data_IF_919022839774
#
_entry.id   IF_919022839774
#
_cell.length_a   1.000
_cell.length_b   1.000
_cell.length_c   1.000
_cell.angle_alpha   90.00
_cell.angle_beta   90.00
_cell.angle_gamma   90.00
#
_symmetry.space_group_name_H-M   'P 1'
#
loop_
_entity.id
_entity.type
_entity.pdbx_description
1 polymer ?
#
# COMPACT_ATOMS: atom_id res chain seq x y z
N UNK A 1 -48.00 -7.69 -37.73
CA UNK A 1 -47.37 -7.20 -37.39
C UNK A 1 -46.05 -7.84 -37.21
N UNK A 2 -44.65 -6.97 -37.43
CA UNK A 2 -43.39 -7.35 -38.01
C UNK A 2 -42.39 -7.99 -37.76
N UNK A 3 -41.38 -8.68 -38.09
CA UNK A 3 -40.60 -9.47 -38.14
C UNK A 3 -39.32 -8.37 -38.03
N UNK A 4 -38.42 -8.57 -37.15
CA UNK A 4 -36.79 -8.20 -36.80
C UNK A 4 -35.92 -9.12 -36.97
N UNK A 5 -35.19 -9.67 -38.01
CA UNK A 5 -34.13 -9.19 -38.53
C UNK A 5 -32.89 -9.15 -37.85
N UNK A 6 -32.11 -9.87 -37.86
CA UNK A 6 -31.08 -9.47 -36.99
C UNK A 6 -29.78 -9.37 -38.00
N UNK A 7 -29.44 -7.71 -37.81
CA UNK A 7 -28.48 -7.41 -39.02
C UNK A 7 -27.32 -7.85 -38.62
N UNK A 8 -26.39 -8.54 -39.06
CA UNK A 8 -25.11 -8.30 -39.23
C UNK A 8 -24.30 -7.25 -39.94
N UNK A 9 -23.89 -6.23 -38.59
CA UNK A 9 -23.41 -4.98 -39.17
C UNK A 9 -21.58 -5.32 -38.77
N UNK A 10 -20.78 -5.41 -39.60
CA UNK A 10 -19.33 -5.99 -39.74
C UNK A 10 -18.94 -4.03 -39.00
N UNK A 11 -18.04 -4.37 -37.91
CA UNK A 11 -17.61 -3.06 -37.52
C UNK A 11 -16.06 -3.63 -37.04
N UNK A 12 -15.36 -2.40 -37.85
CA UNK A 12 -13.76 -2.31 -37.99
C UNK A 12 -13.27 -2.26 -36.73
N UNK A 13 -12.62 -4.03 -36.48
CA UNK A 13 -11.67 -3.83 -35.15
C UNK A 13 -10.40 -2.51 -35.52
N UNK A 14 -10.58 -1.28 -34.86
CA UNK A 14 -9.29 -0.99 -34.76
C UNK A 14 -8.03 -1.86 -34.09
N UNK A 15 -7.67 -2.29 -34.78
CA UNK A 15 -6.62 -2.68 -34.15
C UNK A 15 -5.53 -2.20 -33.16
N UNK A 16 -5.60 -1.50 -32.26
CA UNK A 16 -4.88 -0.38 -31.41
C UNK A 16 -3.46 -1.38 -31.28
N UNK A 17 -2.44 -1.20 -31.65
CA UNK A 17 -1.20 -2.30 -31.62
C UNK A 17 -1.14 -2.42 -29.94
N UNK A 18 -1.22 -2.91 -29.32
CA UNK A 18 -0.80 -3.41 -28.20
C UNK A 18 0.72 -4.21 -27.76
N UNK A 19 1.40 -2.84 -28.54
CA UNK A 19 2.73 -3.05 -28.67
C UNK A 19 3.15 -2.98 -27.20
N UNK A 20 3.74 -4.15 -26.61
CA UNK A 20 4.04 -4.03 -25.69
C UNK A 20 3.93 -5.15 -24.42
N UNK A 21 2.68 -6.01 -24.64
CA UNK A 21 3.00 -7.47 -23.85
C UNK A 21 3.73 -8.70 -24.05
N UNK A 22 5.46 -8.40 -24.86
CA UNK A 22 6.22 -8.92 -24.47
C UNK A 22 7.49 -8.53 -23.30
N UNK A 23 7.26 -9.20 -22.19
CA UNK A 23 7.92 -8.79 -21.12
C UNK A 23 6.45 -9.07 -19.44
N UNK A 24 6.72 -10.34 -19.56
CA UNK A 24 6.10 -11.49 -18.77
C UNK A 24 6.53 -11.02 -17.03
N UNK A 25 6.11 -10.28 -16.42
CA UNK A 25 6.06 -10.14 -14.17
C UNK A 25 5.59 -8.72 -14.10
N UNK A 26 4.06 -9.21 -13.76
CA UNK A 26 3.17 -8.30 -13.04
C UNK A 26 4.04 -7.37 -11.96
N UNK A 27 3.49 -5.98 -11.99
CA UNK A 27 4.06 -4.93 -10.96
C UNK A 27 4.27 -5.31 -9.92
N UNK A 28 5.45 -5.08 -8.97
CA UNK A 28 5.33 -5.82 -7.73
C UNK A 28 4.70 -4.49 -6.47
N UNK A 29 4.53 -5.16 -5.45
CA UNK A 29 3.89 -4.13 -4.69
C UNK A 29 5.61 -3.00 -4.60
N UNK A 30 4.67 -1.88 -4.37
CA UNK A 30 5.62 -0.47 -4.18
C UNK A 30 6.65 -0.04 -2.85
N UNK A 31 7.86 0.38 -3.63
CA UNK A 31 8.47 0.46 -2.25
C UNK A 31 8.18 1.75 -1.92
N UNK A 32 8.17 1.93 -0.29
CA UNK A 32 8.12 3.05 0.30
C UNK A 32 8.72 3.03 1.87
N UNK A 33 9.11 4.31 2.58
CA UNK A 33 9.66 4.73 3.36
C UNK A 33 8.35 5.84 4.32
N UNK A 34 8.11 5.51 5.26
CA UNK A 34 6.71 5.45 6.23
C UNK A 34 6.72 5.72 7.56
N UNK A 35 6.69 4.38 7.96
CA UNK A 35 7.00 3.82 9.42
C UNK A 35 7.60 3.60 10.25
N UNK A 36 8.41 4.30 10.51
CA UNK A 36 9.90 4.08 11.33
C UNK A 36 9.46 2.82 12.33
N UNK A 37 8.51 2.89 13.26
CA UNK A 37 7.68 2.30 14.85
C UNK A 37 6.44 1.80 14.83
N UNK A 38 5.73 0.73 14.83
CA UNK A 38 4.55 0.58 15.19
C UNK A 38 4.15 -0.26 16.28
N UNK A 39 4.09 0.07 17.28
CA UNK A 39 3.96 -0.90 18.79
C UNK A 39 2.18 -0.56 19.35
N UNK A 40 2.70 -1.38 20.56
CA UNK A 40 1.42 -1.34 21.66
C UNK A 40 2.02 -0.84 22.63
N UNK A 41 1.07 0.13 23.18
CA UNK A 41 1.59 0.97 24.28
C UNK A 41 0.48 1.46 25.00
N UNK A 42 0.28 0.81 26.66
CA UNK A 42 -0.80 1.02 27.33
C UNK A 42 -1.96 1.57 26.95
N UNK A 43 -2.21 0.60 25.95
CA UNK A 43 -3.77 0.07 25.07
C UNK A 43 -3.72 1.22 24.20
N UNK A 44 -2.73 0.94 23.49
CA UNK A 44 -2.77 2.23 22.26
C UNK A 44 -1.72 1.76 21.40
N UNK A 45 -2.52 1.60 20.04
CA UNK A 45 -1.24 1.52 19.08
C UNK A 45 -0.30 3.12 18.63
N UNK A 46 1.18 3.01 19.14
CA UNK A 46 1.34 4.13 18.79
C UNK A 46 2.02 3.76 17.48
N UNK A 47 2.13 4.62 16.62
CA UNK A 47 3.27 5.14 15.39
C UNK A 47 3.96 5.63 15.05
N UNK A 48 5.31 5.49 15.11
CA UNK A 48 6.01 6.31 14.25
C UNK A 48 6.25 6.68 13.08
N UNK A 49 6.38 7.99 12.37
CA UNK A 49 6.67 7.85 11.37
C UNK A 49 7.86 8.36 11.04
N UNK A 50 8.30 8.32 9.69
CA UNK A 50 10.18 8.44 9.47
C UNK A 50 10.19 9.62 8.95
N UNK A 51 11.22 10.84 9.26
CA UNK A 51 11.55 11.80 8.92
C UNK A 51 12.26 12.21 8.00
N UNK A 52 12.48 10.99 6.96
CA UNK A 52 12.25 11.00 5.35
C UNK A 52 11.21 10.01 5.13
N UNK A 53 10.12 10.50 4.62
CA UNK A 53 8.98 9.95 4.00
C UNK A 53 9.10 9.56 2.56
N UNK A 54 9.35 8.64 1.94
CA UNK A 54 9.25 8.34 0.42
C UNK A 54 8.57 7.27 -0.40
N UNK A 55 8.04 7.23 -1.74
CA UNK A 55 7.61 6.43 -2.54
C UNK A 55 8.17 6.05 -3.72
N UNK A 56 7.89 4.99 -4.43
CA UNK A 56 8.61 4.73 -5.47
C UNK A 56 7.37 4.90 -6.36
N UNK A 57 7.93 5.49 -7.70
CA UNK A 57 6.00 5.19 -8.50
C UNK A 57 6.70 5.67 -10.31
N UNK A 58 5.75 5.29 -11.14
CA UNK A 58 5.96 6.18 -12.54
C UNK A 58 5.09 6.58 -12.67
N UNK A 59 5.22 7.79 -11.80
CA UNK A 59 4.43 8.98 -12.19
C UNK A 59 5.40 10.05 -12.76
N UNK A 60 5.59 10.35 -13.83
CA UNK A 60 6.17 11.00 -14.66
C UNK A 60 5.51 12.82 -14.42
N UNK A 61 5.84 13.26 -13.27
CA UNK A 61 5.45 14.55 -13.05
C UNK A 61 6.07 15.64 -13.22
N UNK A 62 6.79 15.53 -14.82
CA UNK A 62 7.41 16.38 -15.59
C UNK A 62 8.58 16.92 -14.67
N UNK A 63 9.46 16.01 -15.25
CA UNK A 63 11.16 16.19 -14.93
C UNK A 63 11.39 16.96 -13.10
N UNK A 64 10.79 17.10 -12.49
CA UNK A 64 10.67 17.53 -11.19
C UNK A 64 11.21 15.97 -10.40
N UNK A 65 12.80 15.54 -10.81
CA UNK A 65 13.79 15.03 -10.29
C UNK A 65 14.85 14.92 -9.60
N UNK A 66 15.30 15.94 -8.79
CA UNK A 66 16.33 16.25 -8.33
C UNK A 66 16.20 16.85 -6.90
N UNK A 67 15.96 17.14 -5.79
CA UNK A 67 16.69 17.66 -4.48
C UNK A 67 17.27 18.86 -4.66
N UNK A 68 15.99 20.03 -5.41
CA UNK A 68 16.47 21.15 -5.78
C UNK A 68 15.64 22.41 -5.66
N UNK A 69 16.50 23.45 -5.23
CA UNK A 69 15.82 24.61 -4.77
C UNK A 69 13.87 25.34 -4.84
N UNK A 70 13.26 25.52 -3.52
CA UNK A 70 11.89 25.72 -3.81
C UNK A 70 11.41 26.89 -4.19
N UNK A 71 11.65 27.37 -5.67
CA UNK A 71 11.80 28.72 -5.97
C UNK A 71 10.90 28.85 -8.03
N UNK A 72 11.01 27.19 -8.26
CA UNK A 72 10.86 27.46 -9.65
C UNK A 72 8.83 26.60 -9.80
N UNK A 73 7.96 27.55 -9.77
CA UNK A 73 6.91 26.92 -10.18
C UNK A 73 6.09 27.49 -11.37
N UNK A 74 5.75 26.50 -12.13
CA UNK A 74 5.11 26.64 -13.59
C UNK A 74 4.72 25.36 -13.70
N UNK A 75 2.95 25.28 -14.06
CA UNK A 75 2.05 24.19 -13.70
C UNK A 75 1.94 23.34 -14.94
N UNK A 76 1.88 21.93 -14.61
CA UNK A 76 1.09 20.98 -15.64
C UNK A 76 0.22 20.05 -15.27
N UNK A 77 -0.67 19.19 -15.76
CA UNK A 77 -2.24 19.06 -15.42
C UNK A 77 -2.15 17.43 -14.77
N UNK A 78 -3.22 16.81 -14.10
CA UNK A 78 -3.12 16.04 -13.51
C UNK A 78 -3.35 14.98 -13.90
N UNK A 79 -2.62 13.59 -14.52
CA UNK A 79 -2.31 12.30 -15.39
C UNK A 79 -3.09 11.66 -14.17
N UNK A 80 -4.55 11.22 -14.15
CA UNK A 80 -5.31 9.94 -14.07
C UNK A 80 -4.97 8.91 -12.52
N UNK A 81 -4.95 9.39 -11.18
CA UNK A 81 -5.67 8.97 -10.09
C UNK A 81 -5.94 7.50 -10.95
N UNK A 82 -5.35 6.24 -10.88
CA UNK A 82 -6.01 4.94 -11.29
C UNK A 82 -6.46 4.67 -9.68
N UNK A 83 -7.77 4.66 -9.20
CA UNK A 83 -8.32 4.37 -7.92
C UNK A 83 -8.34 2.44 -8.87
N UNK A 84 -7.75 1.76 -7.73
CA UNK A 84 -7.33 0.48 -7.88
C UNK A 84 -8.55 -0.16 -7.28
N UNK A 85 -9.92 0.02 -8.07
CA UNK A 85 -11.41 -0.50 -7.73
C UNK A 85 -10.85 -2.23 -6.80
N UNK A 86 -11.14 -2.10 -5.62
CA UNK A 86 -10.75 -3.53 -5.06
C UNK A 86 -11.94 -4.64 -6.52
N UNK A 87 -11.06 -5.75 -6.39
CA UNK A 87 -11.37 -7.32 -6.44
C UNK A 87 -10.50 -8.15 -8.07
N UNK A 88 -9.98 -8.77 -6.99
CA UNK A 88 -9.05 -9.74 -8.31
C UNK A 88 -8.20 -10.37 -7.69
N UNK A 89 -7.76 -11.90 -6.91
CA UNK A 89 -6.55 -12.51 -7.23
C UNK A 89 -6.05 -12.87 -8.18
N UNK A 90 -4.82 -12.61 -8.46
CA UNK A 90 -3.75 -13.08 -9.29
C UNK A 90 -3.19 -13.85 -8.21
N UNK A 91 -2.63 -15.07 -8.42
CA UNK A 91 -1.68 -15.91 -7.63
C UNK A 91 -0.45 -15.18 -7.71
N UNK A 92 -0.44 -14.61 -6.53
CA UNK A 92 1.07 -13.71 -6.38
C UNK A 92 2.28 -14.54 -6.13
N UNK A 93 2.97 -14.14 -7.48
CA UNK A 93 4.56 -14.60 -6.63
C UNK A 93 4.83 -13.68 -5.75
N UNK A 94 5.73 -13.82 -4.90
CA UNK A 94 6.14 -13.78 -3.63
C UNK A 94 4.82 -13.93 -1.83
N UNK A 95 5.41 -13.48 -0.95
CA UNK A 95 4.69 -13.96 0.09
C UNK A 95 3.34 -13.75 -0.07
N UNK A 96 2.25 -14.70 0.78
CA UNK A 96 1.06 -14.47 0.88
C UNK A 96 0.08 -14.71 1.97
N UNK A 97 1.06 -15.13 3.21
CA UNK A 97 0.22 -15.92 4.25
C UNK A 97 -0.07 -14.97 4.97
N UNK A 98 -0.88 -14.05 5.09
CA UNK A 98 -1.21 -13.14 5.81
C UNK A 98 -2.26 -13.59 6.32
N UNK A 99 -2.38 -14.04 8.11
CA UNK A 99 -3.04 -14.40 9.23
C UNK A 99 -2.91 -16.18 9.21
N UNK A 100 -2.79 -16.53 7.57
CA UNK A 100 -2.34 -18.30 7.62
C UNK A 100 -1.28 -18.55 7.91
N UNK A 101 -0.43 -18.01 7.74
CA UNK A 101 1.47 -18.18 8.43
C UNK A 101 1.99 -17.68 7.55
N UNK A 102 3.28 -18.25 7.59
CA UNK A 102 4.70 -17.86 6.90
C UNK A 102 5.27 -16.59 7.08
N UNK A 103 4.99 -15.72 8.09
CA UNK A 103 5.40 -14.44 8.47
C UNK A 103 7.20 -14.89 8.49
N UNK A 104 7.19 -16.01 9.18
CA UNK A 104 8.29 -15.95 9.66
C UNK A 104 9.57 -16.29 8.70
N UNK A 105 8.80 -16.66 7.51
CA UNK A 105 10.06 -17.05 6.14
C UNK A 105 9.77 -16.30 5.59
N UNK A 106 8.62 -15.31 5.40
CA UNK A 106 8.72 -14.07 4.45
C UNK A 106 9.47 -13.36 3.74
N UNK A 107 10.09 -12.51 3.02
CA UNK A 107 10.68 -11.94 2.87
C UNK A 107 10.32 -10.46 3.48
N UNK A 108 11.83 -9.98 3.93
CA UNK A 108 11.61 -8.91 5.25
C UNK A 108 11.86 -7.17 4.37
N UNK A 109 10.88 -6.35 5.34
CA UNK A 109 11.67 -4.95 4.06
C UNK A 109 12.51 -4.42 5.72
N UNK A 110 13.46 -3.12 5.28
CA UNK A 110 14.52 -2.69 6.73
C UNK A 110 13.99 -2.64 7.90
N UNK A 111 12.38 -2.43 7.82
CA UNK A 111 11.67 -2.43 9.18
C UNK A 111 11.50 -4.21 9.68
N UNK A 112 12.08 -4.99 9.33
CA UNK A 112 11.80 -6.40 9.84
C UNK A 112 10.14 -7.08 9.52
N UNK A 113 9.75 -5.97 8.50
CA UNK A 113 7.76 -6.39 8.12
C UNK A 113 8.09 -7.05 6.90
N UNK A 114 7.48 -8.05 7.64
CA UNK A 114 7.13 -8.88 6.25
C UNK A 114 6.12 -8.59 5.52
N UNK A 115 6.94 -8.54 3.68
CA UNK A 115 6.55 -7.72 2.60
C UNK A 115 5.29 -8.41 2.17
N UNK A 116 3.98 -8.04 1.85
CA UNK A 116 3.32 -8.94 1.25
C UNK A 116 3.33 -8.61 -0.37
N UNK A 117 2.90 -9.85 -0.79
CA UNK A 117 3.38 -10.37 -2.19
C UNK A 117 4.85 -9.58 -2.61
N UNK A 118 5.42 -9.18 -1.84
CA UNK A 118 7.15 -9.42 -2.02
C UNK A 118 8.46 -10.08 -2.40
N UNK A 119 9.29 -10.17 -2.25
CA UNK A 119 10.47 -10.63 -2.21
C UNK A 119 11.66 -10.72 -3.43
N UNK A 120 12.41 -11.37 -3.68
CA UNK A 120 13.57 -11.56 -4.57
C UNK A 120 12.64 -10.95 -6.29
N UNK A 121 11.52 -11.43 -6.52
CA UNK A 121 10.86 -11.26 -8.78
C UNK A 121 10.50 -9.39 -8.30
N UNK A 122 10.33 -9.12 -6.92
CA UNK A 122 10.52 -7.87 -6.94
C UNK A 122 11.80 -6.74 -6.76
N UNK A 123 12.53 -7.20 -6.33
CA UNK A 123 13.84 -6.62 -6.86
C UNK A 123 14.44 -6.48 -8.22
N UNK A 124 14.53 -7.97 -8.46
CA UNK A 124 14.71 -8.29 -10.27
C UNK A 124 13.86 -7.11 -11.38
N UNK A 125 12.79 -6.57 -10.46
CA UNK A 125 11.30 -6.32 -11.42
C UNK A 125 11.84 -4.68 -11.33
N UNK A 126 11.69 -4.00 -10.27
CA UNK A 126 13.06 -2.63 -9.89
C UNK A 126 13.83 -2.66 -10.41
N UNK A 127 15.09 -3.60 -10.77
CA UNK A 127 15.99 -2.89 -11.63
C UNK A 127 16.31 -2.97 -12.93
N UNK A 128 15.13 -4.01 -13.26
CA UNK A 128 15.23 -4.25 -14.69
C UNK A 128 13.71 -3.02 -15.41
N UNK A 129 13.89 -2.09 -14.13
CA UNK A 129 12.45 -0.89 -14.82
C UNK A 129 13.34 0.23 -13.55
N UNK A 130 14.26 0.56 -13.55
CA UNK A 130 14.97 1.79 -12.81
C UNK A 130 14.56 2.93 -13.61
N UNK A 131 14.78 3.36 -15.18
CA UNK A 131 14.27 4.10 -16.20
C UNK A 131 12.87 4.57 -15.69
N UNK A 132 11.72 3.68 -15.52
CA UNK A 132 10.19 4.01 -15.21
C UNK A 132 9.89 4.70 -14.07
N UNK A 133 10.68 4.24 -13.11
CA UNK A 133 10.08 4.35 -11.71
C UNK A 133 11.36 5.42 -11.08
N UNK A 134 11.01 6.48 -10.42
CA UNK A 134 11.43 6.89 -9.56
C UNK A 134 10.65 7.31 -8.17
N UNK A 135 11.54 8.37 -7.16
CA UNK A 135 11.58 8.05 -5.69
C UNK A 135 11.38 9.64 -5.45
N UNK A 136 9.81 9.71 -4.77
CA UNK A 136 9.08 10.75 -4.37
C UNK A 136 9.15 10.73 -3.17
N UNK A 137 9.34 11.99 -2.61
CA UNK A 137 9.59 12.58 -1.61
C UNK A 137 7.88 12.82 -0.87
N UNK A 138 7.47 12.52 0.08
CA UNK A 138 6.06 13.03 0.36
C UNK A 138 5.83 13.42 2.16
N UNK A 139 4.43 13.92 2.20
CA UNK A 139 3.90 13.83 3.16
C UNK A 139 2.90 13.05 3.56
N UNK A 140 2.94 13.32 4.65
CA UNK A 140 1.73 12.16 5.18
C UNK A 140 0.59 13.31 5.74
N UNK A 141 -0.22 12.84 4.86
CA UNK A 141 -1.39 13.98 4.76
C UNK A 141 -2.56 13.12 6.29
N UNK A 142 -2.81 11.95 6.47
CA UNK A 142 -3.49 11.39 7.04
C UNK A 142 -2.88 9.89 8.24
N UNK A 143 -2.96 9.85 9.33
CA UNK A 143 -2.72 8.30 9.45
C UNK A 143 -4.22 8.09 10.00
N UNK A 144 -4.31 6.44 9.70
CA UNK A 144 -5.32 5.97 10.34
C UNK A 144 -5.17 4.67 10.63
N UNK A 145 -5.94 4.15 11.98
CA UNK A 145 -6.13 2.39 12.32
C UNK A 145 -7.51 2.03 12.07
N UNK A 146 -7.32 0.82 11.78
CA UNK A 146 -8.84 -0.12 12.09
C UNK A 146 -8.31 -0.98 12.25
N UNK A 147 -9.17 -1.80 12.69
CA UNK A 147 -9.50 -3.47 13.20
C UNK A 147 -10.28 -4.16 12.03
N UNK A 148 -9.19 -5.37 11.76
CA UNK A 148 -9.63 -5.75 10.48
C UNK A 148 -10.48 -7.23 10.84
N UNK A 149 -10.70 -7.50 12.56
CA UNK A 149 -11.09 -8.98 13.50
C UNK A 149 -10.47 -9.71 13.58
N UNK A 150 -10.82 -10.58 14.30
CA UNK A 150 -10.07 -12.31 14.45
C UNK A 150 -9.45 -12.87 13.12
N UNK A 151 -8.27 -13.42 13.67
CA UNK A 151 -7.34 -14.46 13.01
C UNK A 151 -8.06 -14.80 11.87
N UNK A 152 -9.48 -15.94 12.30
CA UNK A 152 -10.49 -16.46 11.39
C UNK A 152 -11.04 -15.28 10.48
N UNK A 153 -11.42 -14.48 10.80
CA UNK A 153 -12.07 -13.33 9.54
C UNK A 153 -10.94 -13.13 8.50
N UNK A 154 -9.93 -12.88 9.23
CA UNK A 154 -9.11 -12.15 8.28
C UNK A 154 -8.81 -13.19 7.26
N UNK A 155 -8.23 -14.51 7.89
CA UNK A 155 -8.02 -15.49 6.68
C UNK A 155 -9.41 -15.86 5.66
N UNK A 156 -10.75 -15.38 6.34
CA UNK A 156 -11.81 -15.62 5.04
C UNK A 156 -11.75 -14.22 4.38
N UNK A 157 -11.89 -13.38 4.57
CA UNK A 157 -12.11 -12.32 4.19
C UNK A 157 -10.76 -11.14 4.56
N UNK A 158 -9.36 -11.35 4.33
CA UNK A 158 -8.01 -10.39 4.40
C UNK A 158 -8.73 -9.27 3.06
N UNK A 159 -8.59 -7.87 3.46
CA UNK A 159 -8.68 -7.26 3.00
C UNK A 159 -7.32 -7.10 1.95
N UNK A 160 -7.46 -6.38 0.25
CA UNK A 160 -6.03 -5.66 -0.27
C UNK A 160 -5.36 -4.54 0.11
N UNK A 161 -4.22 -4.09 -0.51
CA UNK A 161 -3.63 -2.74 -0.54
C UNK A 161 -5.12 -1.95 -0.18
N UNK A 162 -4.05 -0.61 0.27
CA UNK A 162 -4.89 0.59 0.46
C UNK A 162 -5.82 0.85 1.79
N UNK A 163 -6.58 1.75 1.56
CA UNK A 163 -7.07 2.43 2.86
C UNK A 163 -8.54 1.60 2.96
N UNK A 164 -9.13 1.02 4.47
CA UNK A 164 -9.99 0.68 4.99
C UNK A 164 -10.78 1.56 5.58
N UNK A 165 -12.02 1.11 6.13
CA UNK A 165 -12.83 1.91 7.18
C UNK A 165 -11.84 2.74 8.05
N UNK A 166 -11.22 3.50 8.60
CA UNK A 166 -10.88 3.89 9.56
C UNK A 166 -11.10 3.94 11.20
N UNK A 167 -11.39 3.04 12.26
CA UNK A 167 -11.44 3.21 13.70
C UNK A 167 -11.30 4.52 14.52
N UNK A 168 -9.92 4.83 13.98
CA UNK A 168 -8.97 6.09 14.44
C UNK A 168 -8.49 6.86 13.05
N UNK A 169 -8.39 7.98 13.11
CA UNK A 169 -8.35 8.93 11.81
C UNK A 169 -7.29 10.12 12.53
N UNK A 170 -6.40 10.22 12.36
CA UNK A 170 -5.35 11.78 12.64
C UNK A 170 -4.59 12.77 11.45
N UNK A 171 -5.77 13.39 10.87
CA UNK A 171 -5.61 14.59 9.93
C UNK A 171 -4.21 15.23 9.86
N UNK A 172 -3.56 15.58 9.23
CA UNK A 172 -2.03 16.07 9.36
C UNK A 172 -1.18 15.92 10.87
N UNK A 173 -0.98 14.52 10.84
CA UNK A 173 -0.38 13.68 11.96
C UNK A 173 0.74 14.36 12.50
N UNK A 174 1.88 14.63 13.74
CA UNK A 174 2.99 14.55 13.95
C UNK A 174 3.58 13.48 13.89
N UNK A 175 4.91 13.51 14.27
CA UNK A 175 6.08 12.29 14.12
C UNK A 175 5.82 11.26 15.02
N UNK A 176 4.74 10.95 15.71
CA UNK A 176 4.30 9.96 17.00
C UNK A 176 2.76 10.24 16.85
N UNK A 177 1.95 9.30 16.56
CA UNK A 177 0.51 9.15 16.70
C UNK A 177 0.30 8.10 17.72
N UNK A 178 -1.03 8.12 18.50
CA UNK A 178 -1.40 6.70 19.27
C UNK A 178 -3.03 6.71 18.93
N UNK A 179 -2.98 5.71 18.77
CA UNK A 179 -4.87 5.51 18.35
C UNK A 179 -5.27 4.21 19.62
N UNK A 180 -6.40 3.92 19.95
CA UNK A 180 -6.89 3.25 21.40
C UNK A 180 -7.02 1.84 20.55
N UNK A 181 -6.80 0.94 20.95
CA UNK A 181 -7.06 -0.73 20.96
C UNK A 181 -8.09 -1.30 22.31
N UNK A 182 -8.76 -1.70 21.98
CA UNK A 182 -9.78 -2.86 23.02
C UNK A 182 -9.99 -4.23 23.07
N UNK A 183 -9.10 -4.87 21.95
CA UNK A 183 -9.39 -6.22 21.73
C UNK A 183 -7.61 -6.63 20.73
N UNK A 184 -8.08 -7.76 21.31
CA UNK A 184 -6.86 -8.96 20.05
C UNK A 184 -7.29 -9.12 18.87
N UNK A 185 -6.46 -9.49 17.92
CA UNK A 185 -6.53 -9.67 16.81
C UNK A 185 -6.03 -8.63 15.89
N UNK A 186 -6.25 -8.35 14.26
CA UNK A 186 -5.71 -7.75 13.28
C UNK A 186 -6.19 -6.48 13.49
N UNK A 187 -5.16 -5.38 12.72
CA UNK A 187 -5.38 -4.43 12.63
C UNK A 187 -4.35 -4.05 11.44
N UNK A 188 -5.14 -2.91 10.73
CA UNK A 188 -4.60 -2.43 9.68
C UNK A 188 -3.74 -0.71 10.41
N UNK A 189 -2.99 -0.17 10.10
CA UNK A 189 -2.28 0.91 10.37
C UNK A 189 -2.14 1.58 8.90
N UNK A 190 -2.71 2.85 8.48
CA UNK A 190 -2.51 3.65 6.84
C UNK A 190 -1.71 4.59 6.95
N UNK A 191 -1.18 4.93 6.09
CA UNK A 191 -0.70 6.77 6.02
C UNK A 191 -0.71 7.16 4.40
N UNK A 192 -2.01 7.95 4.65
CA UNK A 192 -1.99 9.04 2.98
C UNK A 192 -1.30 9.59 2.85
N UNK A 193 -0.28 9.51 1.21
CA UNK A 193 0.99 10.41 0.42
C UNK A 193 0.46 10.74 0.10
N UNK A 194 0.60 12.10 0.55
CA UNK A 194 0.67 13.45 -0.95
C UNK A 194 1.95 13.90 -0.87
N UNK A 195 2.33 14.58 -2.26
CA UNK A 195 3.21 15.36 -2.87
C UNK A 195 2.72 17.18 -2.54
N UNK A 196 3.93 17.93 -2.79
CA UNK A 196 3.40 19.11 -2.00
C UNK A 196 2.64 19.59 -3.37
N UNK A 197 3.07 19.12 -4.59
CA UNK A 197 1.88 19.68 -5.40
C UNK A 197 0.68 19.09 -6.22
N UNK A 198 -0.01 18.73 -4.64
CA UNK A 198 -1.45 17.55 -4.23
C UNK A 198 -1.47 16.33 -5.47
N UNK A 199 -0.10 15.68 -5.75
CA UNK A 199 -0.29 14.53 -6.28
C UNK A 199 -0.98 13.20 -5.13
N UNK A 200 -1.52 12.49 -5.17
CA UNK A 200 -1.99 11.57 -4.21
C UNK A 200 -1.38 10.45 -4.98
N UNK A 201 -0.50 9.74 -3.90
CA UNK A 201 0.19 8.84 -4.25
C UNK A 201 -0.36 7.66 -3.36
N UNK A 202 -1.89 7.36 -2.91
CA UNK A 202 -2.50 6.68 -1.87
C UNK A 202 -2.24 6.72 -0.73
N UNK A 203 -2.04 5.18 -0.37
CA UNK A 203 -1.77 4.78 1.20
C UNK A 203 -0.92 3.85 1.46
N UNK A 204 -0.05 4.05 2.14
CA UNK A 204 0.72 2.79 2.40
C UNK A 204 0.15 2.14 3.84
N UNK A 205 -0.19 0.49 3.76
CA UNK A 205 -0.75 0.40 4.71
C UNK A 205 0.51 -1.34 5.47
N UNK A 206 0.58 -1.10 6.52
CA UNK A 206 0.84 -2.31 7.34
C UNK A 206 -0.13 -2.75 8.28
N UNK A 207 -0.59 -4.30 7.89
CA UNK A 207 -1.21 -5.36 8.64
C UNK A 207 -0.38 -5.31 9.97
N UNK A 208 -1.36 -5.56 10.73
CA UNK A 208 -0.19 -6.37 12.23
C UNK A 208 -1.71 -7.09 12.82
N UNK A 209 -0.95 -7.81 13.59
CA UNK A 209 -1.37 -9.09 14.50
C UNK A 209 -1.37 -8.38 16.24
N UNK A 210 -1.99 -8.45 16.62
CA UNK A 210 -1.79 -7.90 18.49
C UNK A 210 -2.29 -9.35 19.17
N UNK A 211 -1.68 -9.73 20.18
CA UNK A 211 -2.29 -10.50 20.92
C UNK A 211 -2.38 -10.09 22.08
N UNK A 212 -3.45 -10.23 23.39
CA UNK A 212 -3.78 -9.54 24.30
C UNK A 212 -2.64 -10.48 25.51
N UNK A 213 -1.71 -9.55 26.20
CA UNK A 213 -1.03 -10.32 26.96
C UNK A 213 -1.56 -10.21 28.45
N UNK A 214 -1.31 -11.19 29.02
CA UNK A 214 -1.89 -11.58 30.73
C UNK A 214 -0.81 -11.65 31.63
N UNK A 215 -0.58 -11.15 32.94
CA UNK A 215 0.19 -11.43 34.09
C UNK A 215 0.24 -10.12 34.32
N UNK A 216 2.24 -9.69 34.96
CA UNK A 216 2.34 -8.42 35.17
C UNK A 216 2.27 -7.41 34.30
N UNK A 217 2.45 -8.06 32.85
CA UNK A 217 2.85 -6.91 31.92
C UNK A 217 1.36 -7.03 31.00
N UNK A 218 0.08 -7.17 31.76
CA UNK A 218 -0.57 -6.84 31.25
C UNK A 218 -1.16 -6.08 30.51
N UNK A 219 -1.48 -6.35 28.94
CA UNK A 219 -1.63 -5.22 28.06
C UNK A 219 -1.90 -5.92 26.07
N UNK A 220 -1.30 -5.12 25.34
CA UNK A 220 -1.18 -6.02 24.05
C UNK A 220 0.43 -5.76 23.62
N UNK A 221 0.37 -6.65 22.39
CA UNK A 221 1.91 -6.94 22.11
C UNK A 221 2.02 -7.15 20.35
N UNK A 222 2.46 -6.41 19.77
CA UNK A 222 2.45 -6.56 18.15
C UNK A 222 3.20 -7.90 18.17
N UNK A 223 2.77 -9.24 17.72
CA UNK A 223 3.10 -10.36 17.21
C UNK A 223 3.57 -10.89 15.71
N UNK A 224 2.69 -10.05 14.74
CA UNK A 224 3.27 -9.86 13.39
C UNK A 224 2.97 -8.83 12.34
N UNK A 225 3.48 -7.89 11.70
CA UNK A 225 3.94 -7.07 10.92
C UNK A 225 3.82 -7.12 9.40
N UNK A 226 2.73 -7.13 8.68
CA UNK A 226 2.95 -7.12 7.04
C UNK A 226 2.76 -6.02 6.79
N UNK A 227 3.90 -5.44 5.68
CA UNK A 227 3.48 -4.76 4.77
C UNK A 227 2.78 -4.84 3.73
N UNK A 228 1.65 -4.10 3.39
CA UNK A 228 0.66 -4.08 2.34
C UNK A 228 0.63 -2.77 1.57
N UNK A 229 1.95 -2.63 0.23
CA UNK A 229 1.41 -1.75 -0.38
C UNK A 229 0.64 -1.98 -2.04
N UNK A 230 -0.41 -0.92 -2.27
CA UNK A 230 -0.65 -0.70 -3.61
C UNK A 230 0.82 -1.33 -4.98
N UNK A 231 0.31 -1.95 -5.34
CA UNK A 231 1.20 -2.56 -6.56
C UNK A 231 1.54 -1.27 -7.96
N UNK A 232 2.84 -1.13 -7.59
CA UNK A 232 3.43 0.24 -8.46
C UNK A 232 3.52 0.23 -10.07
#
# INVERSE_FOLDING_TARGET
>A
MRRREFIAGSGIVAASALAGCTGSKSPPPRKSNVFQTIETKSGKLRVDLEDNTWVKSRYDGGGQNALADPDDVGGLSPVGGARAKGKGGGGGRGATGRATGGYASAPKTGHGRAWWHGGDYADDWYENHQDEVSKYGVAVATVGVAYLGSSAAMEDDKPGAGPVPWDCRVDNPDDTEACQIGTDGWYRVGAELREKNGHDFDWECVDLKVDETTGSDAGYEVEKQWKVSPRI
#
